data_IF_832380640788
#
_entry.id   IF_832380640788
#
_cell.length_a   1.000
_cell.length_b   1.000
_cell.length_c   1.000
_cell.angle_alpha   90.00
_cell.angle_beta   90.00
_cell.angle_gamma   90.00
#
_symmetry.space_group_name_H-M   'P 1'
#
loop_
_entity.id
_entity.type
_entity.pdbx_description
1 polymer ?
#
# COMPACT_ATOMS: atom_id res chain seq x y z
N UNK A 1 1.24 13.29 -24.15
CA UNK A 1 -0.15 12.84 -24.94
C UNK A 1 -1.06 12.93 -24.06
N UNK A 2 -2.17 13.80 -24.05
CA UNK A 2 -3.29 14.17 -23.59
C UNK A 2 -4.50 12.53 -23.77
N UNK A 3 -4.56 12.31 -22.08
CA UNK A 3 -5.22 10.96 -22.34
C UNK A 3 -6.42 10.94 -22.50
N UNK A 4 -6.93 10.71 -23.92
CA UNK A 4 -8.68 10.63 -24.17
C UNK A 4 -9.40 9.68 -23.27
N UNK A 5 -9.83 10.55 -22.10
CA UNK A 5 -11.25 10.12 -21.81
C UNK A 5 -12.66 9.91 -22.44
N UNK A 6 -12.96 8.74 -22.82
CA UNK A 6 -14.66 8.83 -23.65
C UNK A 6 -15.25 8.65 -22.49
N UNK A 7 -15.49 10.05 -21.40
CA UNK A 7 -16.62 9.82 -20.53
C UNK A 7 -18.07 10.01 -21.20
N UNK A 8 -18.69 8.93 -20.80
CA UNK A 8 -20.30 9.30 -21.92
C UNK A 8 -21.06 8.79 -20.47
N UNK A 9 -21.73 10.40 -20.06
CA UNK A 9 -22.49 10.84 -19.34
C UNK A 9 -21.45 11.62 -17.85
N UNK A 10 -22.22 12.37 -17.16
CA UNK A 10 -21.99 13.08 -16.35
C UNK A 10 -22.63 11.74 -14.95
N UNK A 11 -21.47 11.12 -14.31
CA UNK A 11 -22.54 10.45 -13.68
C UNK A 11 -22.43 10.88 -12.58
N UNK A 12 -23.74 11.30 -12.14
CA UNK A 12 -23.92 12.07 -10.71
C UNK A 12 -23.70 10.69 -9.51
N UNK A 13 -22.85 11.11 -8.44
CA UNK A 13 -23.03 10.84 -7.35
C UNK A 13 -23.97 10.98 -6.16
N UNK A 14 -25.61 10.43 -5.83
CA UNK A 14 -26.67 11.31 -5.75
C UNK A 14 -26.48 10.76 -4.01
N UNK A 15 -25.41 10.52 -3.78
CA UNK A 15 -24.94 10.49 -2.38
C UNK A 15 -25.75 8.67 -1.86
N UNK A 16 -24.92 7.94 -1.00
CA UNK A 16 -25.47 6.70 -0.70
C UNK A 16 -25.20 5.54 -1.65
N UNK A 17 -24.48 5.95 -2.51
CA UNK A 17 -24.52 4.54 -3.58
C UNK A 17 -23.35 3.75 -2.92
N UNK A 18 -23.39 2.35 -3.16
CA UNK A 18 -22.73 1.58 -2.93
C UNK A 18 -21.51 1.49 -3.94
N UNK A 19 -20.19 1.71 -3.38
CA UNK A 19 -18.54 1.76 -4.63
C UNK A 19 -18.18 0.40 -4.41
N UNK A 20 -18.08 -0.19 -5.09
CA UNK A 20 -17.06 -1.62 -4.90
C UNK A 20 -15.70 -1.16 -6.07
N UNK A 21 -14.87 -1.35 -4.58
CA UNK A 21 -13.85 -0.92 -5.60
C UNK A 21 -12.97 -2.07 -5.06
N UNK A 22 -12.21 -2.75 -6.32
CA UNK A 22 -11.81 -4.35 -7.03
C UNK A 22 -10.00 -4.26 -6.80
N UNK A 23 -9.52 -4.64 -5.95
CA UNK A 23 -8.23 -4.32 -6.18
C UNK A 23 -7.30 -5.66 -5.79
N UNK A 24 -7.05 -6.64 -6.37
CA UNK A 24 -6.73 -7.92 -6.51
C UNK A 24 -4.89 -8.21 -6.34
N UNK A 25 -4.30 -7.66 -6.52
CA UNK A 25 -2.70 -7.25 -6.40
C UNK A 25 -2.04 -7.56 -5.26
N UNK A 26 -0.88 -7.25 -5.55
CA UNK A 26 0.40 -7.42 -4.03
C UNK A 26 -0.08 -6.16 -2.74
N UNK A 27 0.31 -6.60 -1.36
CA UNK A 27 -0.17 -5.23 -0.51
C UNK A 27 0.25 -4.25 -0.58
N UNK A 28 1.40 -3.76 -1.37
CA UNK A 28 1.56 -2.67 -1.76
C UNK A 28 0.78 -1.59 -2.74
N UNK A 29 0.35 -2.53 -3.47
CA UNK A 29 -0.70 -2.37 -4.39
C UNK A 29 -1.93 -1.51 -4.01
N UNK A 30 -2.36 -2.82 -2.67
CA UNK A 30 -3.95 -2.14 -2.15
C UNK A 30 -3.76 -1.15 -1.29
N UNK A 31 -2.38 -0.63 -0.74
CA UNK A 31 -1.91 0.47 0.11
C UNK A 31 -2.06 1.69 -0.77
N UNK A 32 -1.17 1.45 -1.53
CA UNK A 32 -1.32 2.77 -2.65
C UNK A 32 -2.26 3.16 -3.45
N UNK A 33 -3.57 1.86 -3.11
CA UNK A 33 -4.82 2.17 -3.79
C UNK A 33 -5.87 2.92 -2.78
N UNK A 34 -5.49 2.96 -1.50
CA UNK A 34 -6.78 3.37 -0.28
C UNK A 34 -6.94 4.86 -0.76
N UNK A 35 -5.88 5.88 -1.16
CA UNK A 35 -6.47 7.84 -1.46
C UNK A 35 -7.32 7.65 -2.15
N UNK A 36 -8.14 6.25 -3.37
CA UNK A 36 -9.37 6.33 -3.91
C UNK A 36 -10.74 6.31 -2.97
N UNK A 37 -11.01 5.89 -1.98
CA UNK A 37 -11.85 5.65 -1.08
C UNK A 37 -12.06 6.80 -0.79
N UNK A 38 -10.42 7.64 -0.12
CA UNK A 38 -10.60 9.18 1.02
C UNK A 38 -11.30 10.03 0.06
N UNK A 39 -10.46 9.91 -1.30
CA UNK A 39 -11.19 11.04 -2.15
C UNK A 39 -12.63 10.76 -2.76
N UNK A 40 -13.49 9.62 -2.52
CA UNK A 40 -14.30 9.41 -2.56
C UNK A 40 -15.46 9.91 -1.89
N UNK A 41 -14.81 10.09 -0.45
CA UNK A 41 -15.68 9.91 0.49
C UNK A 41 -15.51 11.88 0.94
N UNK A 42 -14.40 11.93 0.80
CA UNK A 42 -13.94 13.99 0.60
C UNK A 42 -14.95 14.56 -0.27
N UNK A 43 -15.66 14.07 -1.30
CA UNK A 43 -16.62 14.44 -2.10
C UNK A 43 -18.02 14.35 -1.87
N UNK A 44 -18.25 12.67 -1.32
CA UNK A 44 -19.35 12.07 -1.24
C UNK A 44 -19.62 11.21 0.10
N UNK A 45 -19.90 11.87 1.09
CA UNK A 45 -19.76 11.38 2.67
C UNK A 45 -20.63 10.18 2.85
N UNK A 46 -21.56 10.20 2.01
CA UNK A 46 -22.82 9.07 2.61
C UNK A 46 -22.57 7.80 1.49
N UNK A 47 -21.42 7.93 1.02
CA UNK A 47 -21.31 6.33 0.19
C UNK A 47 -20.90 5.46 0.81
N UNK A 48 -21.30 4.14 0.71
CA UNK A 48 -20.66 3.26 0.83
C UNK A 48 -19.80 2.08 0.38
N UNK A 49 -18.48 2.16 1.09
CA UNK A 49 -17.39 1.96 0.30
C UNK A 49 -17.13 0.42 0.62
N UNK A 50 -17.49 -0.54 -0.27
CA UNK A 50 -16.90 -1.81 -0.26
C UNK A 50 -15.62 -2.39 -1.21
N UNK A 51 -14.75 -3.02 -0.10
CA UNK A 51 -13.61 -3.37 -1.34
C UNK A 51 -13.66 -5.04 -1.69
N UNK A 52 -13.24 -5.16 -3.11
CA UNK A 52 -12.99 -6.72 -3.62
C UNK A 52 -11.85 -7.14 -3.34
N UNK A 53 -10.54 -7.90 -2.49
CA UNK A 53 -9.52 -7.89 -2.40
C UNK A 53 -9.16 -9.40 -2.44
N UNK A 54 -8.00 -10.01 -2.35
CA UNK A 54 -7.96 -11.31 -1.88
C UNK A 54 -7.44 -11.43 -0.69
N UNK A 55 -7.64 -12.58 -0.02
CA UNK A 55 -7.81 -13.20 1.35
C UNK A 55 -6.57 -12.83 2.36
N UNK A 56 -5.52 -12.87 1.55
CA UNK A 56 -4.25 -12.53 2.75
C UNK A 56 -4.26 -10.76 2.24
N UNK A 57 -4.57 -9.95 1.74
CA UNK A 57 -4.30 -8.96 1.73
C UNK A 57 -6.05 -7.85 2.91
N UNK A 58 -7.05 -8.75 3.05
CA UNK A 58 -8.23 -8.17 3.38
C UNK A 58 -7.59 -8.08 4.77
N UNK A 59 -6.94 -8.50 5.71
CA UNK A 59 -6.78 -7.94 7.01
C UNK A 59 -6.59 -6.26 6.86
N UNK A 60 -5.67 -5.84 6.29
CA UNK A 60 -5.17 -4.81 6.24
C UNK A 60 -6.57 -3.66 6.08
N UNK A 61 -7.60 -3.75 6.10
CA UNK A 61 -8.78 -3.48 5.67
C UNK A 61 -9.96 -3.30 7.09
N UNK A 62 -9.42 -4.38 7.96
CA UNK A 62 -10.01 -4.51 9.22
C UNK A 62 -10.14 -3.06 10.14
N UNK A 63 -10.83 -3.07 11.20
CA UNK A 63 -11.15 -1.92 12.00
C UNK A 63 -11.08 -0.74 10.97
N UNK A 64 -10.95 -0.47 9.77
CA UNK A 64 -10.73 0.98 8.78
C UNK A 64 -12.10 1.30 8.47
N UNK A 65 -12.41 2.42 9.63
CA UNK A 65 -13.65 3.08 9.61
C UNK A 65 -14.72 3.56 8.72
N UNK A 66 -13.88 3.86 7.15
CA UNK A 66 -14.59 4.47 6.13
C UNK A 66 -14.67 3.33 5.08
N UNK A 67 -14.76 1.62 5.47
CA UNK A 67 -15.42 0.92 4.51
C UNK A 67 -16.43 0.32 5.22
N UNK A 68 -17.22 0.01 4.61
CA UNK A 68 -18.50 -0.63 4.88
C UNK A 68 -18.36 -2.13 4.67
N UNK A 69 -17.76 -2.84 4.04
CA UNK A 69 -17.67 -4.32 3.39
C UNK A 69 -16.37 -4.29 2.69
N UNK A 70 -15.82 -5.51 2.99
CA UNK A 70 -14.24 -6.14 2.99
C UNK A 70 -14.97 -7.75 2.38
N UNK A 71 -14.77 -7.99 0.88
CA UNK A 71 -15.24 -8.94 0.23
C UNK A 71 -13.55 -10.03 -0.30
N UNK A 72 -13.83 -10.96 -0.58
CA UNK A 72 -12.46 -11.78 -0.75
C UNK A 72 -13.11 -12.93 -2.24
N UNK A 73 -11.82 -12.31 -2.96
CA UNK A 73 -11.57 -12.86 -4.25
C UNK A 73 -11.15 -13.88 -4.02
N UNK A 74 -11.24 -15.05 -4.58
CA UNK A 74 -11.34 -16.91 -4.43
C UNK A 74 -11.71 -17.20 -5.99
N UNK A 75 -10.40 -18.01 -6.28
CA UNK A 75 -10.79 -18.87 -7.31
C UNK A 75 -11.98 -19.71 -7.87
N UNK A 76 -12.89 -19.50 -8.66
CA UNK A 76 -13.70 -20.19 -9.08
C UNK A 76 -14.76 -19.70 -8.78
N UNK A 77 -14.97 -18.89 -8.04
CA UNK A 77 -15.88 -17.51 -7.68
C UNK A 77 -16.50 -16.91 -8.62
N UNK A 78 -18.21 -17.15 -8.85
CA UNK A 78 -19.25 -16.92 -9.10
C UNK A 78 -19.03 -14.99 -8.86
N UNK A 79 -17.92 -14.02 -9.71
CA UNK A 79 -18.17 -13.07 -9.36
C UNK A 79 -19.74 -11.89 -9.57
N UNK A 80 -20.63 -12.63 -10.92
CA UNK A 80 -21.85 -11.87 -11.06
C UNK A 80 -22.61 -12.20 -10.15
N UNK A 81 -23.06 -13.37 -9.16
CA UNK A 81 -23.69 -13.27 -8.08
C UNK A 81 -23.19 -12.70 -6.90
N UNK A 82 -21.85 -12.74 -6.49
CA UNK A 82 -21.48 -11.88 -5.78
C UNK A 82 -21.82 -10.00 -5.74
N UNK A 83 -21.60 -10.06 -7.14
CA UNK A 83 -22.25 -8.30 -7.55
C UNK A 83 -24.08 -8.29 -7.38
N UNK A 84 -24.44 -9.26 -7.41
CA UNK A 84 -25.84 -9.30 -7.32
C UNK A 84 -26.15 -9.08 -5.80
N UNK A 85 -25.18 -10.06 -5.27
CA UNK A 85 -25.67 -9.88 -3.71
C UNK A 85 -25.30 -8.31 -3.00
N UNK A 86 -24.35 -7.78 -3.82
CA UNK A 86 -23.46 -6.73 -2.77
C UNK A 86 -24.95 -5.74 -3.53
N UNK A 87 -25.22 -5.57 -4.49
CA UNK A 87 -25.81 -4.50 -5.39
C UNK A 87 -24.91 -3.43 -5.45
N UNK A 88 -24.01 -3.30 -6.23
CA UNK A 88 -23.17 -1.75 -5.92
C UNK A 88 -23.60 -1.34 -7.18
N UNK A 89 -23.98 0.09 -7.71
CA UNK A 89 -23.66 1.14 -7.93
C UNK A 89 -23.22 1.70 -8.77
N UNK A 90 -21.74 1.42 -8.76
CA UNK A 90 -20.34 1.64 -9.28
C UNK A 90 -19.14 0.38 -8.70
N UNK A 91 -18.57 0.12 -10.07
CA UNK A 91 -17.42 -1.00 -9.69
C UNK A 91 -16.33 -0.25 -10.00
N UNK A 92 -15.06 -0.04 -9.40
CA UNK A 92 -14.03 0.57 -10.08
C UNK A 92 -12.98 -0.66 -9.68
N UNK A 93 -12.42 -1.18 -10.97
CA UNK A 93 -11.24 -2.30 -11.13
C UNK A 93 -10.19 -1.60 -11.25
N UNK A 94 -9.29 -1.34 -10.17
CA UNK A 94 -7.92 -0.94 -10.03
C UNK A 94 -7.00 -2.16 -10.64
N UNK A 95 -6.96 -3.57 -10.42
CA UNK A 95 -6.26 -4.24 -11.05
C UNK A 95 -6.16 -4.37 -12.12
N UNK A 96 -5.00 -5.02 -12.74
CA UNK A 96 -4.85 -4.91 -14.27
C UNK A 96 -4.66 -6.03 -14.22
N UNK A 97 -4.97 -7.57 -13.29
CA UNK A 97 -4.72 -9.04 -14.02
C UNK A 97 -6.08 -9.68 -13.92
N UNK A 98 -6.84 -8.92 -13.26
CA UNK A 98 -8.37 -9.68 -12.60
C UNK A 98 -9.29 -9.27 -13.62
N UNK A 99 -9.58 -9.14 -15.46
CA UNK A 99 -10.34 -8.46 -15.79
C UNK A 99 -11.64 -9.09 -16.11
N UNK A 100 -11.69 -10.22 -14.97
CA UNK A 100 -13.57 -10.62 -14.72
C UNK A 100 -14.12 -9.88 -14.53
N UNK A 101 -13.53 -9.18 -13.18
CA UNK A 101 -14.07 -8.36 -12.25
C UNK A 101 -14.97 -7.41 -13.20
N UNK A 102 -15.06 -6.95 -14.07
CA UNK A 102 -15.62 -5.69 -14.73
C UNK A 102 -16.44 -6.33 -16.06
N UNK A 103 -16.26 -7.78 -16.66
CA UNK A 103 -17.38 -8.85 -16.80
C UNK A 103 -18.27 -9.25 -16.17
N UNK A 104 -18.15 -9.56 -15.48
CA UNK A 104 -18.95 -9.73 -14.15
C UNK A 104 -19.80 -8.91 -13.70
N UNK A 105 -19.31 -8.07 -13.79
CA UNK A 105 -20.00 -6.86 -13.40
C UNK A 105 -21.37 -6.26 -14.35
N UNK A 106 -20.88 -6.28 -15.46
CA UNK A 106 -21.98 -6.10 -16.51
C UNK A 106 -22.48 -7.27 -16.91
N UNK A 107 -22.63 -8.19 -16.71
CA UNK A 107 -23.58 -9.41 -16.16
C UNK A 107 -24.02 -9.11 -15.21
N UNK A 108 -24.05 -8.36 -14.11
CA UNK A 108 -24.86 -8.33 -12.94
C UNK A 108 -25.72 -7.02 -13.28
N UNK A 109 -25.46 -6.48 -14.41
CA UNK A 109 -26.13 -5.16 -14.59
C UNK A 109 -25.71 -3.94 -13.52
N UNK A 110 -24.50 -4.08 -12.82
CA UNK A 110 -23.99 -2.65 -12.46
C UNK A 110 -24.14 -1.21 -13.50
N UNK A 111 -24.94 -0.35 -12.95
CA UNK A 111 -24.64 1.05 -13.81
C UNK A 111 -23.60 1.36 -14.21
N UNK A 112 -22.07 1.59 -13.62
CA UNK A 112 -21.34 2.16 -13.33
C UNK A 112 -19.71 1.53 -13.41
N UNK A 113 -19.28 1.21 -14.41
CA UNK A 113 -17.88 0.14 -14.39
C UNK A 113 -16.83 0.95 -14.86
N UNK A 114 -15.90 1.46 -14.03
CA UNK A 114 -14.57 1.88 -14.31
C UNK A 114 -13.83 0.80 -14.41
N UNK A 115 -12.69 1.08 -15.10
CA UNK A 115 -11.68 -0.18 -16.20
C UNK A 115 -10.32 0.71 -16.44
N UNK A 116 -9.30 -0.18 -16.45
CA UNK A 116 -8.52 0.11 -17.16
C UNK A 116 -8.69 -0.15 -18.84
N UNK A 117 -8.42 0.60 -20.19
CA UNK A 117 -8.44 0.42 -21.28
C UNK A 117 -7.50 -0.98 -21.61
N UNK A 118 -7.53 -1.82 -21.48
CA UNK A 118 -6.42 -3.25 -21.49
C UNK A 118 -7.60 -4.52 -22.02
N UNK A 119 -7.05 -4.96 -22.69
CA UNK A 119 -7.92 -5.98 -23.69
C UNK A 119 -9.49 -5.69 -24.22
N UNK A 120 -9.95 -6.12 -25.18
CA UNK A 120 -11.36 -6.10 -25.78
C UNK A 120 -12.23 -6.76 -24.91
N UNK A 121 -12.45 -6.85 -23.77
CA UNK A 121 -13.28 -7.85 -22.76
C UNK A 121 -13.42 -6.72 -21.99
N UNK A 122 -12.48 -5.93 -21.52
CA UNK A 122 -12.65 -5.06 -20.39
C UNK A 122 -13.03 -3.93 -21.45
N UNK A 123 -12.60 -3.39 -22.39
CA UNK A 123 -13.58 -2.65 -23.40
C UNK A 123 -14.96 -1.93 -23.46
N UNK A 124 -15.23 -3.38 -24.25
CA UNK A 124 -16.53 -4.12 -24.48
C UNK A 124 -17.35 -3.41 -22.91
N UNK A 125 -17.37 -4.23 -21.90
CA UNK A 125 -17.35 -4.37 -21.02
C UNK A 125 -17.81 -3.11 -19.66
N UNK A 126 -16.65 -1.83 -19.54
CA UNK A 126 -16.48 -0.88 -18.97
C UNK A 126 -17.81 -0.06 -19.31
N UNK A 127 -18.31 0.47 -18.88
CA UNK A 127 -19.06 2.42 -18.76
C UNK A 127 -17.34 3.57 -19.29
N UNK A 128 -16.75 3.03 -18.38
CA UNK A 128 -15.16 4.18 -18.22
C UNK A 128 -14.50 3.80 -18.53
N UNK A 129 -13.34 4.40 -19.65
CA UNK A 129 -12.03 3.53 -19.56
C UNK A 129 -10.82 4.60 -19.52
N UNK A 130 -9.85 4.11 -18.62
CA UNK A 130 -8.41 4.56 -17.89
C UNK A 130 -7.42 4.49 -19.06
N UNK A 131 -7.00 5.13 -19.82
CA UNK A 131 -6.06 4.78 -20.49
C UNK A 131 -4.77 5.29 -19.95
N UNK A 132 -4.01 4.29 -19.80
CA UNK A 132 -2.57 4.37 -19.24
C UNK A 132 -1.40 4.21 -20.09
N UNK A 133 -0.86 4.95 -20.25
CA UNK A 133 0.51 4.44 -20.86
C UNK A 133 1.50 3.15 -20.80
N UNK A 134 2.03 2.73 -20.81
CA UNK A 134 2.61 1.09 -21.08
C UNK A 134 3.92 1.55 -19.74
N UNK A 135 4.27 2.55 -19.93
CA UNK A 135 5.56 3.03 -18.91
C UNK A 135 5.69 4.00 -18.81
N UNK A 136 6.46 5.06 -17.63
CA UNK A 136 6.77 6.40 -17.54
C UNK A 136 5.97 7.58 -17.77
N UNK A 137 5.18 7.50 -16.45
CA UNK A 137 4.14 8.79 -16.48
C UNK A 137 5.18 9.93 -15.61
N UNK A 138 6.64 9.59 -14.67
CA UNK A 138 6.72 10.46 -14.16
C UNK A 138 6.49 10.75 -12.68
N UNK A 139 4.97 9.85 -12.85
CA UNK A 139 3.81 9.99 -11.56
C UNK A 139 3.76 9.20 -10.60
N UNK A 140 3.63 9.25 -9.30
CA UNK A 140 3.51 8.01 -8.28
C UNK A 140 2.54 7.51 -9.01
N UNK A 141 2.14 6.08 -8.19
CA UNK A 141 1.71 4.58 -8.43
C UNK A 141 0.03 5.28 -7.89
N UNK A 142 -0.02 5.85 -6.76
CA UNK A 142 -1.25 6.26 -6.32
C UNK A 142 -2.04 7.87 -6.93
N UNK A 143 -1.11 8.28 -7.57
CA UNK A 143 -1.93 9.02 -8.42
C UNK A 143 -2.34 8.60 -9.56
N UNK A 144 -2.37 7.51 -10.34
CA UNK A 144 -2.17 6.68 -11.30
C UNK A 144 -3.57 5.57 -11.11
N UNK A 145 -3.73 5.84 -9.68
CA UNK A 145 -5.11 5.01 -9.50
C UNK A 145 -6.32 6.26 -8.84
N UNK A 146 -5.51 7.06 -8.75
CA UNK A 146 -6.77 8.41 -8.63
C UNK A 146 -7.30 8.68 -9.93
N UNK A 147 -6.59 8.25 -11.31
CA UNK A 147 -7.21 8.91 -12.77
C UNK A 147 -8.52 7.85 -12.59
N UNK A 148 -8.69 6.83 -11.87
CA UNK A 148 -10.37 6.14 -12.28
C UNK A 148 -11.12 6.64 -11.48
N UNK A 149 -11.44 7.34 -10.74
CA UNK A 149 -11.94 8.88 -10.45
C UNK A 149 -11.88 10.32 -12.02
N UNK A 150 -11.82 10.04 -12.58
CA UNK A 150 -12.05 11.52 -13.53
C UNK A 150 -13.27 11.33 -14.14
N UNK A 151 -13.86 10.16 -14.23
CA UNK A 151 -15.58 10.71 -14.54
C UNK A 151 -16.04 11.79 -14.01
N UNK A 152 -15.71 11.52 -12.42
CA UNK A 152 -16.36 12.45 -11.73
C UNK A 152 -15.39 13.59 -11.22
N UNK A 153 -14.76 13.83 -11.64
CA UNK A 153 -13.19 15.39 -11.31
C UNK A 153 -12.47 15.05 -10.21
N UNK A 154 -12.59 13.94 -9.79
CA UNK A 154 -11.48 13.64 -8.28
C UNK A 154 -10.14 13.15 -8.42
N UNK A 155 -9.60 13.11 -10.27
CA UNK A 155 -8.67 12.62 -10.58
C UNK A 155 -7.35 13.59 -10.08
N UNK A 156 -7.80 15.04 -9.35
CA UNK A 156 -6.67 16.01 -9.62
C UNK A 156 -6.04 16.17 -7.96
N UNK A 157 -5.08 16.68 -7.48
CA UNK A 157 -4.25 16.66 -6.41
C UNK A 157 -3.28 16.08 -6.24
N UNK A 158 -2.84 16.05 -4.45
CA UNK A 158 -1.65 14.89 -4.24
C UNK A 158 -2.66 13.80 -3.53
N UNK A 159 -2.28 12.58 -4.01
CA UNK A 159 -3.03 11.60 -2.87
C UNK A 159 -2.67 11.20 -1.37
N UNK A 160 -4.05 11.15 -0.70
CA UNK A 160 -4.01 11.63 0.44
C UNK A 160 -2.84 10.35 0.73
N UNK A 161 -2.01 10.43 2.10
CA UNK A 161 -1.61 9.11 2.52
C UNK A 161 -2.65 8.20 3.38
N UNK A 162 -2.20 6.59 2.60
CA UNK A 162 -3.23 5.70 3.45
C UNK A 162 -3.16 5.59 4.80
N UNK A 163 -4.56 5.21 5.41
CA UNK A 163 -4.60 4.64 6.85
C UNK A 163 -4.35 3.16 6.80
N UNK A 164 -3.63 2.44 7.98
CA UNK A 164 -4.28 1.33 8.48
C UNK A 164 -4.44 1.49 10.08
N UNK A 165 -5.54 0.74 10.74
CA UNK A 165 -5.89 0.11 11.48
C UNK A 165 -5.97 -0.36 12.30
N UNK A 166 -5.79 -0.46 13.63
CA UNK A 166 -5.72 -1.43 14.78
C UNK A 166 -6.53 -1.33 16.22
N UNK A 167 -6.77 -2.26 16.24
CA UNK A 167 -8.03 -1.98 17.93
C UNK A 167 -6.93 -2.03 18.65
N UNK A 168 -7.83 -1.30 19.76
CA UNK A 168 -7.12 -1.17 21.48
C UNK A 168 -6.18 -2.41 21.74
N UNK A 169 -6.57 -3.83 21.52
CA UNK A 169 -6.32 -5.31 21.74
C UNK A 169 -4.87 -5.50 20.92
N UNK A 170 -5.22 -5.10 19.91
CA UNK A 170 -4.08 -5.47 18.75
C UNK A 170 -3.01 -4.80 19.49
N UNK A 171 -3.12 -3.75 19.81
CA UNK A 171 -1.84 -2.56 19.72
C UNK A 171 -1.29 -2.75 20.99
N UNK A 172 -2.22 -3.33 22.04
CA UNK A 172 -1.87 -3.73 23.34
C UNK A 172 -0.90 -4.98 23.37
N UNK A 173 -1.27 -5.72 22.59
CA UNK A 173 -0.85 -6.95 22.29
C UNK A 173 0.74 -7.17 21.69
N UNK A 174 0.39 -5.98 20.33
CA UNK A 174 1.94 -5.66 19.96
C UNK A 174 3.24 -5.35 20.99
N UNK A 175 2.94 -5.05 22.19
CA UNK A 175 3.34 -4.45 22.83
C UNK A 175 3.70 -4.98 23.77
N UNK A 176 2.77 -5.81 24.28
CA UNK A 176 3.57 -7.32 25.32
C UNK A 176 4.59 -8.19 24.18
N UNK A 177 4.34 -8.46 22.59
CA UNK A 177 5.00 -8.99 21.97
C UNK A 177 6.36 -8.68 21.97
N UNK A 178 7.03 -7.19 22.76
CA UNK A 178 7.96 -6.72 22.32
C UNK A 178 8.19 -6.77 23.79
N UNK A 179 7.76 -6.80 24.78
CA UNK A 179 8.22 -6.24 25.90
C UNK A 179 9.36 -6.59 26.74
N UNK A 180 10.13 -7.35 26.21
CA UNK A 180 11.14 -7.98 26.13
C UNK A 180 12.40 -7.47 25.82
N UNK A 181 11.99 -6.01 24.81
CA UNK A 181 13.30 -5.61 24.09
C UNK A 181 13.26 -4.24 24.52
N UNK A 182 14.23 -3.95 25.47
CA UNK A 182 14.80 -2.20 26.19
C UNK A 182 15.11 -1.13 25.21
N UNK A 183 14.66 0.41 25.57
CA UNK A 183 15.46 0.92 24.39
C UNK A 183 13.90 1.62 23.35
N UNK A 184 14.85 2.32 22.40
CA UNK A 184 13.92 2.60 21.20
C UNK A 184 14.10 1.45 20.29
N UNK A 185 12.74 1.03 19.98
CA UNK A 185 12.45 -0.63 19.05
C UNK A 185 12.81 -0.03 17.35
N UNK A 186 14.39 -0.72 16.92
CA UNK A 186 14.04 -0.12 15.77
C UNK A 186 13.19 -1.51 14.60
N UNK A 187 12.27 -1.48 14.16
CA UNK A 187 12.10 -2.68 13.48
C UNK A 187 12.69 -2.32 11.84
N UNK A 188 12.65 -4.02 11.62
CA UNK A 188 13.91 -4.29 10.92
C UNK A 188 13.25 -5.55 9.40
N UNK A 189 12.78 -4.83 8.16
CA UNK A 189 12.19 -6.38 7.62
C UNK A 189 13.88 -6.37 6.63
N UNK A 190 14.08 -7.28 6.45
CA UNK A 190 15.47 -8.24 5.72
C UNK A 190 15.59 -8.41 4.41
N UNK A 191 13.47 -8.89 3.77
CA UNK A 191 13.51 -8.72 2.32
C UNK A 191 12.35 -8.31 2.38
N UNK A 192 12.04 -7.89 1.21
CA UNK A 192 10.70 -7.39 0.35
C UNK A 192 10.14 -9.01 -0.33
N UNK A 193 8.92 -9.19 -1.04
CA UNK A 193 8.69 -10.05 -1.91
C UNK A 193 8.17 -9.38 -3.25
N UNK A 194 8.95 -7.98 -3.24
CA UNK A 194 8.90 -6.99 -4.51
C UNK A 194 9.87 -7.59 -5.32
N UNK A 195 10.38 -6.64 -6.58
CA UNK A 195 11.39 -6.82 -7.92
C UNK A 195 12.47 -6.26 -7.05
N UNK A 196 12.22 -5.06 -5.66
CA UNK A 196 13.27 -4.47 -5.41
C UNK A 196 14.76 -5.21 -5.20
N UNK A 197 15.89 -4.69 -5.28
CA UNK A 197 17.57 -5.03 -4.45
C UNK A 197 17.48 -5.33 -3.07
N UNK A 198 17.82 -5.71 -2.42
CA UNK A 198 17.71 -6.35 -0.67
C UNK A 198 19.33 -6.35 -0.55
N UNK A 199 19.56 -5.68 0.49
CA UNK A 199 21.04 -5.97 1.41
C UNK A 199 21.02 -7.28 1.70
N UNK A 200 22.36 -7.90 1.36
CA UNK A 200 22.84 -9.01 1.96
C UNK A 200 22.79 -9.91 3.65
N UNK A 201 22.42 -10.59 4.10
CA UNK A 201 22.51 -11.08 5.79
C UNK A 201 23.96 -10.68 5.91
N UNK A 202 25.14 -9.99 5.65
CA UNK A 202 26.09 -9.68 6.12
C UNK A 202 25.78 -8.62 6.12
N UNK A 203 25.26 -7.73 5.53
CA UNK A 203 25.00 -6.56 5.29
C UNK A 203 24.27 -5.91 6.73
N UNK A 204 23.09 -6.66 6.43
CA UNK A 204 22.20 -6.72 7.53
C UNK A 204 23.03 -6.58 9.02
N UNK A 205 23.96 -7.95 9.21
CA UNK A 205 24.54 -8.18 10.43
C UNK A 205 25.20 -6.91 11.06
N UNK A 206 25.96 -6.73 9.80
CA UNK A 206 27.01 -4.89 10.74
C UNK A 206 26.39 -3.42 10.73
N UNK A 207 24.83 -3.50 9.79
CA UNK A 207 24.05 -2.53 10.27
C UNK A 207 22.99 -3.12 11.47
N UNK A 208 22.83 -3.76 12.15
CA UNK A 208 22.75 -4.04 13.20
C UNK A 208 23.33 -4.05 14.50
N UNK A 209 24.64 -4.24 14.56
CA UNK A 209 25.44 -3.94 15.44
C UNK A 209 25.58 -2.18 15.54
N UNK A 210 25.85 -1.99 14.27
CA UNK A 210 26.07 -0.62 14.23
C UNK A 210 24.61 0.36 14.69
N UNK A 211 23.58 0.07 14.33
CA UNK A 211 22.37 0.44 15.25
C UNK A 211 22.54 0.79 16.42
N UNK A 212 22.78 -0.97 17.10
CA UNK A 212 22.79 -1.40 18.64
C UNK A 212 24.03 -0.65 19.27
N UNK A 213 25.06 0.24 18.62
CA UNK A 213 26.28 1.09 18.99
C UNK A 213 25.28 2.73 19.19
N UNK A 214 24.46 2.86 18.21
CA UNK A 214 23.86 3.87 18.45
C UNK A 214 22.56 4.09 19.27
N UNK A 215 22.27 3.33 20.32
CA UNK A 215 21.33 3.36 21.46
C UNK A 215 19.74 2.39 20.94
N UNK A 216 20.10 2.33 19.50
CA UNK A 216 18.63 1.39 19.40
C UNK A 216 18.73 0.07 19.85
N UNK A 217 17.51 -0.89 19.77
CA UNK A 217 17.13 -1.87 19.81
C UNK A 217 16.59 -2.58 18.55
N UNK A 218 17.47 -3.11 17.45
CA UNK A 218 17.16 -3.86 16.51
C UNK A 218 16.37 -4.82 16.59
N UNK A 219 15.20 -5.39 15.85
CA UNK A 219 14.33 -6.21 16.05
C UNK A 219 13.83 -6.63 14.57
N UNK A 220 13.76 -8.10 14.12
CA UNK A 220 13.82 -8.50 13.07
C UNK A 220 12.33 -8.36 12.45
N UNK A 221 11.49 -7.99 11.63
CA UNK A 221 10.03 -8.10 12.02
C UNK A 221 10.16 -9.21 10.10
N UNK A 222 9.62 -10.44 10.88
CA UNK A 222 9.23 -11.44 9.67
C UNK A 222 8.76 -12.53 10.37
N UNK A 223 9.38 -13.85 9.82
CA UNK A 223 8.72 -15.10 10.17
C UNK A 223 9.38 -15.29 11.32
N UNK A 224 8.94 -16.55 12.08
CA UNK A 224 9.59 -16.68 13.74
C UNK A 224 11.07 -17.23 13.36
N UNK A 225 11.53 -17.62 12.41
CA UNK A 225 12.71 -18.19 12.23
C UNK A 225 13.88 -17.43 11.73
N UNK A 226 13.78 -16.34 11.69
CA UNK A 226 14.57 -15.19 11.05
C UNK A 226 14.33 -14.09 12.37
N UNK A 227 13.37 -14.12 12.90
CA UNK A 227 12.81 -12.89 13.74
C UNK A 227 13.02 -13.46 15.85
N UNK A 228 12.73 -14.65 16.03
CA UNK A 228 12.96 -15.52 17.46
C UNK A 228 11.33 -14.68 17.80
N UNK A 229 10.83 -14.46 17.17
CA UNK A 229 9.57 -13.76 17.29
C UNK A 229 8.32 -14.82 17.72
N UNK A 230 7.42 -14.77 18.30
CA UNK A 230 5.94 -15.83 18.21
C UNK A 230 5.52 -15.76 16.61
N UNK A 231 5.23 -17.18 16.04
CA UNK A 231 4.65 -16.77 14.84
C UNK A 231 3.17 -15.76 14.99
N UNK A 232 3.03 -14.72 13.98
CA UNK A 232 1.94 -13.91 13.58
C UNK A 232 1.34 -14.11 12.65
N UNK A 233 -0.33 -13.67 12.40
CA UNK A 233 -0.87 -13.27 10.68
C UNK A 233 -0.55 -11.99 10.74
N UNK A 234 -1.16 -11.56 9.75
CA UNK A 234 -0.95 -10.00 9.25
C UNK A 234 -1.47 -9.14 10.45
N UNK A 235 -2.25 -8.99 10.93
CA UNK A 235 -2.91 -8.06 11.87
C UNK A 235 -1.49 -8.16 12.89
N UNK A 236 -1.22 -9.59 14.19
CA UNK A 236 0.05 -9.41 14.45
C UNK A 236 1.50 -8.87 14.14
N UNK A 237 1.61 -8.57 12.90
CA UNK A 237 2.67 -8.22 12.36
C UNK A 237 2.31 -6.68 12.30
N UNK A 238 1.74 -6.32 11.86
CA UNK A 238 0.73 -4.73 11.91
C UNK A 238 1.09 -4.53 13.31
N UNK A 239 0.62 -5.15 14.60
CA UNK A 239 0.69 -4.55 16.10
C UNK A 239 2.05 -4.39 16.27
N UNK A 240 3.10 -5.28 16.00
CA UNK A 240 4.39 -5.24 16.35
C UNK A 240 5.07 -4.34 15.65
N UNK A 241 4.65 -3.68 14.42
CA UNK A 241 5.29 -2.61 13.63
C UNK A 241 4.80 -1.49 14.46
N UNK A 242 3.65 -1.26 14.72
CA UNK A 242 3.03 0.00 14.99
C UNK A 242 3.69 0.12 17.03
N UNK A 243 4.58 -0.91 17.83
CA UNK A 243 4.58 -1.03 18.84
C UNK A 243 6.49 -0.81 18.41
N UNK A 244 6.86 -0.26 16.90
CA UNK A 244 8.04 -0.18 16.90
C UNK A 244 8.12 1.23 16.91
N UNK A 245 9.26 1.69 17.32
CA UNK A 245 9.56 4.00 17.55
C UNK A 245 9.99 4.12 15.89
N UNK A 246 10.61 3.18 15.06
CA UNK A 246 10.81 3.51 13.90
C UNK A 246 11.07 2.10 13.00
N UNK A 247 10.94 1.98 11.96
CA UNK A 247 11.18 0.76 10.91
C UNK A 247 11.90 1.65 9.70
N UNK A 248 12.70 0.26 9.52
CA UNK A 248 14.00 0.14 7.92
C UNK A 248 13.17 -1.05 7.25
N UNK A 249 13.39 -0.85 6.16
CA UNK A 249 12.71 -1.81 5.31
C UNK A 249 12.57 -1.67 3.42
N UNK A 250 13.34 -2.53 3.09
CA UNK A 250 13.43 -2.30 1.50
C UNK A 250 11.79 -1.92 0.96
N UNK A 251 11.85 -1.28 -0.57
CA UNK A 251 11.04 -0.55 -0.75
C UNK A 251 10.13 -2.31 -1.28
N UNK A 252 8.83 -2.36 -0.60
CA UNK A 252 7.64 -3.65 -0.53
C UNK A 252 6.46 -3.45 0.22
N UNK A 253 5.76 -4.35 0.40
CA UNK A 253 4.30 -4.05 1.19
C UNK A 253 4.81 -3.38 2.75
N UNK A 254 5.82 -4.08 3.44
CA UNK A 254 5.59 -3.59 5.17
C UNK A 254 6.25 -2.04 4.72
N UNK A 255 7.31 -1.85 3.60
CA UNK A 255 7.44 -0.35 3.56
C UNK A 255 6.15 0.23 3.69
N UNK A 256 5.01 -0.12 2.92
CA UNK A 256 4.14 0.50 2.51
C UNK A 256 3.41 0.55 4.41
N UNK A 257 3.00 -0.59 4.44
CA UNK A 257 2.55 -1.00 6.03
C UNK A 257 2.75 0.26 6.91
N UNK A 258 4.19 0.09 7.22
CA UNK A 258 4.91 1.27 8.35
C UNK A 258 4.85 2.59 7.93
N UNK A 259 4.57 2.68 6.24
CA UNK A 259 3.59 4.09 6.29
C UNK A 259 2.40 4.83 6.84
N UNK A 260 1.79 3.62 6.20
CA UNK A 260 -0.25 3.81 6.67
C UNK A 260 -0.63 3.23 7.89
N UNK A 261 0.59 2.95 8.70
CA UNK A 261 0.34 2.46 10.56
C UNK A 261 0.76 3.65 10.72
N UNK A 262 1.52 5.17 9.90
CA UNK A 262 1.88 6.18 10.81
C UNK A 262 3.36 6.06 11.19
N UNK A 263 4.07 4.65 11.60
CA UNK A 263 5.35 4.38 12.16
C UNK A 263 6.60 5.33 11.34
N UNK A 264 7.47 5.81 11.68
CA UNK A 264 8.88 6.38 11.24
C UNK A 264 9.38 5.58 10.20
N UNK A 265 9.67 6.07 9.22
CA UNK A 265 10.14 4.86 8.51
C UNK A 265 11.34 5.43 7.22
N UNK A 266 12.48 4.33 7.11
CA UNK A 266 13.62 4.53 5.99
C UNK A 266 13.44 3.76 5.40
N UNK A 267 12.98 3.98 4.28
CA UNK A 267 12.58 3.13 3.08
C UNK A 267 13.96 3.05 2.09
N UNK A 268 14.31 1.88 2.17
CA UNK A 268 15.72 1.63 1.15
C UNK A 268 14.52 1.17 -0.17
N UNK A 269 15.35 1.74 -1.33
CA UNK A 269 14.95 1.70 -2.76
C UNK A 269 16.04 1.68 -4.11
N UNK A 270 16.24 0.69 -4.09
CA UNK A 270 17.44 0.30 -5.20
C UNK A 270 16.61 0.79 -6.57
N UNK A 271 18.20 1.49 -7.55
CA UNK A 271 17.81 1.67 -8.60
C UNK A 271 17.34 0.62 -9.43
N UNK A 272 15.76 0.39 -10.57
CA UNK A 272 15.55 -0.24 -11.64
C UNK A 272 14.61 0.72 -12.24
N UNK A 273 14.84 0.38 -13.60
CA UNK A 273 13.34 0.96 -14.41
C UNK A 273 11.98 0.45 -14.02
N UNK A 274 11.54 1.53 -13.55
CA UNK A 274 10.05 1.60 -13.31
C UNK A 274 9.67 1.03 -11.99
N UNK A 275 10.82 1.44 -10.87
CA UNK A 275 10.70 0.85 -9.55
C UNK A 275 11.54 2.40 -8.77
N UNK A 276 11.34 3.58 -8.95
CA UNK A 276 11.69 4.44 -8.61
C UNK A 276 10.94 5.43 -7.04
N UNK A 277 11.94 5.97 -6.75
CA UNK A 277 11.05 6.39 -5.60
C UNK A 277 9.67 7.55 -6.11
N UNK A 278 10.03 7.99 -7.63
CA UNK A 278 8.49 9.34 -7.79
C UNK A 278 7.51 8.49 -7.89
N UNK A 279 7.75 7.16 -7.96
CA UNK A 279 6.52 5.92 -8.54
C UNK A 279 6.34 5.02 -7.36
N UNK A 280 6.55 4.65 -6.44
CA UNK A 280 6.58 3.41 -5.33
C UNK A 280 6.87 4.26 -4.01
N UNK A 281 7.67 5.27 -3.46
CA UNK A 281 8.31 5.30 -2.88
C UNK A 281 6.40 5.79 -1.57
N UNK A 282 6.55 4.45 -0.26
CA UNK A 282 5.03 4.81 0.70
C UNK A 282 5.12 6.32 0.92
N UNK A 283 3.63 6.21 0.60
CA UNK A 283 3.32 7.94 1.18
C UNK A 283 3.10 8.19 2.73
N UNK A 284 3.68 9.15 3.30
CA UNK A 284 3.30 10.34 4.92
C UNK A 284 4.17 10.78 5.24
N UNK A 285 3.79 11.51 6.54
CA UNK A 285 5.00 11.67 6.73
C UNK A 285 6.10 11.77 7.16
N UNK A 286 6.03 10.69 8.00
CA UNK A 286 7.62 10.01 8.51
C UNK A 286 8.30 9.46 7.63
N UNK A 287 8.12 9.20 6.17
CA UNK A 287 8.60 8.46 5.68
C UNK A 287 9.79 8.97 4.84
N UNK A 288 11.02 8.44 5.02
CA UNK A 288 12.42 9.03 4.71
C UNK A 288 12.96 7.98 4.08
N UNK A 289 13.04 8.28 2.42
CA UNK A 289 13.20 7.30 1.08
C UNK A 289 15.05 7.84 0.88
N UNK A 290 15.76 6.01 1.22
CA UNK A 290 17.31 5.97 0.60
C UNK A 290 17.33 5.48 -0.45
N UNK A 291 17.76 6.31 -1.38
CA UNK A 291 17.93 5.09 -2.64
C UNK A 291 19.67 5.10 -3.33
N UNK A 292 19.65 3.92 -3.52
CA UNK A 292 21.16 3.08 -3.37
C UNK A 292 20.55 1.81 -4.98
N UNK A 293 21.64 2.13 -5.70
CA UNK A 293 23.09 3.10 -5.75
C UNK A 293 22.40 4.53 -6.01
N UNK A 294 23.43 5.49 -5.62
CA UNK A 294 22.74 6.83 -6.55
C UNK A 294 22.72 6.65 -7.38
N UNK A 295 22.23 7.58 -8.49
CA UNK A 295 21.97 7.58 -9.98
C UNK A 295 23.16 7.44 -10.80
N UNK A 296 24.10 7.95 -10.03
CA UNK A 296 25.88 7.88 -10.79
C UNK A 296 26.82 6.87 -10.65
N UNK A 297 26.02 5.38 -10.16
CA UNK A 297 27.13 4.75 -9.00
C UNK A 297 27.25 3.69 -10.10
N UNK A 298 28.37 2.91 -10.60
CA UNK A 298 28.00 1.36 -10.44
C UNK A 298 27.23 0.74 -10.13
N UNK A 299 26.48 0.24 -10.99
CA UNK A 299 25.48 -1.24 -10.50
C UNK A 299 26.12 -2.45 -10.11
N UNK A 300 27.50 -2.90 -10.33
CA UNK A 300 28.46 -3.89 -9.70
C UNK A 300 28.10 -4.17 -8.96
N UNK A 301 27.35 -5.40 -7.73
CA UNK A 301 27.85 -5.23 -6.36
C UNK A 301 26.81 -5.19 -5.57
N UNK A 302 25.36 -4.61 -6.10
CA UNK A 302 24.34 -4.84 -5.55
C UNK A 302 23.88 -3.37 -4.30
N UNK A 303 23.33 -3.73 -3.58
CA UNK A 303 22.89 -3.10 -2.07
C UNK A 303 23.82 -2.95 -0.66
N UNK A 304 24.52 -3.94 -1.25
CA UNK A 304 25.85 -4.05 -0.15
C UNK A 304 27.33 -3.14 -0.38
N UNK A 305 26.97 -2.36 -1.61
CA UNK A 305 27.81 -1.76 -1.53
C UNK A 305 27.64 0.01 -0.77
N UNK A 306 26.14 0.07 -0.04
CA UNK A 306 25.81 0.85 0.29
C UNK A 306 26.33 0.60 2.02
N UNK A 307 26.76 1.69 3.05
CA UNK A 307 27.72 1.33 4.13
C UNK A 307 26.37 1.95 4.65
N UNK A 308 26.32 0.74 6.01
CA UNK A 308 25.04 0.90 6.46
C UNK A 308 25.34 2.57 7.38
N UNK A 309 25.98 3.48 7.73
CA UNK A 309 26.18 4.11 7.73
C UNK A 309 25.57 5.53 7.60
N UNK A 310 25.20 5.44 6.64
CA UNK A 310 24.29 6.28 5.82
C UNK A 310 22.81 6.73 6.18
N UNK A 311 22.49 5.20 6.58
CA UNK A 311 20.99 5.42 7.47
C UNK A 311 21.17 6.33 8.59
N UNK A 312 22.06 6.73 9.35
CA UNK A 312 22.08 7.28 10.65
C UNK A 312 21.72 8.62 10.81
N UNK A 313 21.78 9.33 10.11
CA UNK A 313 21.20 10.37 9.90
C UNK A 313 19.72 10.65 9.70
N UNK A 314 19.72 9.38 9.06
CA UNK A 314 17.90 9.79 8.68
C UNK A 314 17.06 9.51 9.82
N UNK A 315 17.78 8.19 10.61
CA UNK A 315 17.48 7.70 11.98
C UNK A 315 17.36 8.87 13.11
N UNK A 316 18.28 9.51 13.21
CA UNK A 316 18.42 10.90 13.79
C UNK A 316 16.98 11.37 13.75
N UNK A 317 16.83 11.94 12.65
CA UNK A 317 15.43 12.84 12.02
C UNK A 317 14.45 12.31 12.30
N UNK A 318 14.06 10.85 12.54
CA UNK A 318 13.20 10.02 13.01
C UNK A 318 12.83 9.70 14.97
N UNK A 319 13.85 10.38 16.15
CA UNK A 319 14.07 10.55 17.16
C UNK A 319 13.57 11.90 17.51
N UNK A 320 13.73 12.59 16.69
CA UNK A 320 13.27 14.12 16.93
C UNK A 320 11.70 14.25 17.04
N UNK A 321 11.25 14.36 17.82
CA UNK A 321 9.67 14.86 18.13
C UNK A 321 8.52 15.20 17.55
N UNK A 322 8.28 14.16 16.28
CA UNK A 322 7.99 14.54 15.42
C UNK A 322 5.78 14.18 16.31
N UNK A 323 4.98 15.58 16.24
CA UNK A 323 3.94 15.55 16.93
C UNK A 323 2.96 14.17 15.95
N UNK A 324 3.26 12.90 16.91
CA UNK A 324 2.24 11.63 16.74
C UNK A 324 1.01 11.70 16.82
N UNK A 325 -0.14 11.92 15.97
CA UNK A 325 -1.45 11.80 16.35
C UNK A 325 -1.60 10.47 17.02
N UNK A 326 -1.86 10.51 18.65
CA UNK A 326 -2.00 9.56 19.37
C UNK A 326 -1.01 8.89 19.77
N UNK A 327 -0.67 8.51 20.93
CA UNK A 327 -0.37 7.20 21.66
C UNK A 327 -1.18 7.47 22.47
#
# INVERSE_FOLDING_TARGET
MKHVVFAHRKLSFGGGERVLIARTDALGDLLISLPVQARILSRFPSAEIHWLVRSYSAPLLQEHPDITGVHLRTEGQDLCALFRQIDPQIVINLGHRDREVITAAKQAGVPVRVARARGLDQILAATDLVWRGRYGSGRHEAMNTLDFLRPWGLDGGAPEPPRLYLSEAERHQGELDLAGFQGPRLGIFLRGTGAGAHPSGAWWTAAQAMFSAQGWTPLILGPPELSGLPASDLRGLMARMRACDAIISPSSGPAHMAAALEVPLVCLMGLRPNHTPDRWAPLGSGVQVVQYPPPEADLSGGMDRLDPAVLLPHLQRLQQPQTRPGR
#
